data_IF_052186091258
#
_entry.id   IF_052186091258
#
_cell.length_a   1.000
_cell.length_b   1.000
_cell.length_c   1.000
_cell.angle_alpha   90.00
_cell.angle_beta   90.00
_cell.angle_gamma   90.00
#
_symmetry.space_group_name_H-M   'P 1'
#
loop_
_entity.id
_entity.type
_entity.pdbx_description
1 polymer ?
#
# COMPACT_ATOMS: atom_id res chain seq x y z
N UNK A 1 -5.11 -7.30 -7.25
CA UNK A 1 -6.16 -8.03 -6.83
C UNK A 1 -6.71 -7.02 -5.43
N UNK A 2 -7.91 -6.96 -5.54
CA UNK A 2 -8.74 -6.20 -4.37
C UNK A 2 -9.64 -7.39 -3.47
N UNK A 3 -8.84 -6.61 -1.89
CA UNK A 3 -9.83 -7.60 -1.44
C UNK A 3 -10.24 -6.99 0.04
N UNK A 4 -11.54 -6.61 -0.27
CA UNK A 4 -12.19 -5.48 0.86
C UNK A 4 -11.68 -4.46 0.50
N UNK A 5 -10.45 -4.07 2.16
CA UNK A 5 -9.78 -2.77 2.26
C UNK A 5 -8.82 -2.95 1.65
N UNK A 6 -7.60 -4.02 1.34
CA UNK A 6 -6.77 -4.62 1.13
C UNK A 6 -6.47 -4.47 -0.71
N UNK A 7 -5.46 -3.47 -1.25
CA UNK A 7 -4.58 -3.67 -2.37
C UNK A 7 -3.51 -4.25 -2.92
N UNK A 8 -4.01 -5.43 -3.54
CA UNK A 8 -2.40 -6.74 -3.80
C UNK A 8 -1.62 -6.10 -5.19
N UNK A 9 -1.01 -5.70 -4.78
CA UNK A 9 0.37 -5.61 -6.31
C UNK A 9 1.56 -6.10 -6.51
N UNK A 10 2.04 -6.34 -7.90
CA UNK A 10 3.10 -6.94 -8.06
C UNK A 10 3.54 -6.07 -9.10
N UNK A 11 4.70 -5.69 -8.66
CA UNK A 11 5.91 -4.90 -9.43
C UNK A 11 7.28 -5.23 -9.74
N UNK A 12 8.24 -4.29 -10.04
CA UNK A 12 9.80 -5.02 -10.05
C UNK A 12 10.11 -4.33 -8.62
N UNK A 13 11.39 -5.98 -8.10
CA UNK A 13 11.38 -4.76 -6.52
C UNK A 13 12.04 -3.47 -6.38
N UNK A 14 12.45 -2.76 -7.62
CA UNK A 14 13.89 -1.34 -7.74
C UNK A 14 12.85 -0.62 -7.69
N UNK A 15 11.16 -0.69 -8.06
CA UNK A 15 10.13 0.09 -8.25
C UNK A 15 9.89 0.34 -6.32
N UNK A 16 9.92 -0.91 -5.53
CA UNK A 16 8.97 -0.93 -4.28
C UNK A 16 8.80 0.48 -3.43
N UNK A 17 9.89 0.80 -3.37
CA UNK A 17 9.55 2.27 -2.49
C UNK A 17 8.69 3.47 -3.20
N UNK A 18 8.76 3.27 -4.18
CA UNK A 18 8.17 4.76 -5.16
C UNK A 18 6.50 4.27 -5.30
N UNK A 19 6.73 3.15 -5.90
CA UNK A 19 5.08 2.70 -5.90
C UNK A 19 4.81 2.52 -4.42
N UNK A 20 5.09 1.98 -3.60
CA UNK A 20 4.07 2.35 -2.19
C UNK A 20 3.61 3.60 -1.36
N UNK A 21 5.03 4.62 -1.96
CA UNK A 21 4.49 5.86 -1.47
C UNK A 21 3.09 6.32 -2.32
N UNK A 22 3.33 5.86 -3.34
CA UNK A 22 2.58 6.85 -4.64
C UNK A 22 1.04 6.03 -4.25
N UNK A 23 0.94 4.60 -3.72
CA UNK A 23 -0.03 4.12 -3.68
C UNK A 23 -0.92 4.46 -2.12
N UNK A 24 -0.41 4.83 -1.49
CA UNK A 24 -0.07 4.91 0.25
C UNK A 24 -1.29 6.60 0.21
N UNK A 25 -0.29 7.70 -0.45
CA UNK A 25 -0.67 8.91 -0.50
C UNK A 25 -1.99 9.12 -1.65
N UNK A 26 -2.25 8.08 -2.93
CA UNK A 26 -3.69 8.48 -3.22
C UNK A 26 -4.83 7.45 -2.60
N UNK A 27 -4.20 6.39 -1.60
CA UNK A 27 -5.49 6.01 -1.20
C UNK A 27 -5.78 6.45 0.45
N UNK A 28 -4.98 7.63 0.82
CA UNK A 28 -4.82 8.50 2.09
C UNK A 28 -6.10 9.34 1.98
N UNK A 29 -5.68 10.31 0.63
CA UNK A 29 -6.56 11.49 0.02
C UNK A 29 -7.56 11.07 -1.05
N UNK A 30 -7.87 9.62 -1.06
CA UNK A 30 -9.32 9.39 -2.29
C UNK A 30 -10.47 9.90 -1.87
N UNK A 31 -10.86 10.50 -0.94
CA UNK A 31 -11.86 11.23 -0.50
C UNK A 31 -11.63 12.04 0.96
N UNK A 32 -12.48 13.12 0.81
CA UNK A 32 -12.52 14.14 1.95
C UNK A 32 -13.26 13.38 3.00
N UNK A 33 -12.96 13.22 3.94
CA UNK A 33 -13.58 13.30 5.23
C UNK A 33 -12.97 13.78 6.58
N UNK A 34 -14.03 13.58 7.47
CA UNK A 34 -14.22 15.02 8.68
C UNK A 34 -12.45 13.88 9.38
N UNK A 35 -12.69 12.55 9.81
CA UNK A 35 -11.45 11.76 9.96
C UNK A 35 -10.50 11.16 8.57
N UNK A 36 -9.12 11.74 8.58
CA UNK A 36 -8.36 10.86 7.77
C UNK A 36 -8.36 9.45 7.49
N UNK A 37 -7.90 9.38 6.30
CA UNK A 37 -7.92 7.49 6.20
C UNK A 37 -6.42 7.43 6.16
N UNK A 38 -6.00 6.51 7.03
CA UNK A 38 -4.34 5.91 7.56
C UNK A 38 -4.29 4.55 6.49
N UNK A 39 -3.28 4.83 5.45
CA UNK A 39 -2.92 3.19 5.02
C UNK A 39 -1.29 2.69 5.31
N UNK A 40 -1.36 1.54 5.63
CA UNK A 40 -0.14 0.95 5.49
C UNK A 40 0.50 0.17 4.40
N UNK A 41 1.32 0.17 4.17
CA UNK A 41 1.98 -1.13 3.27
C UNK A 41 2.67 -1.56 3.52
N UNK A 42 2.60 -2.86 2.88
CA UNK A 42 3.41 -4.23 3.06
C UNK A 42 4.44 -4.76 1.83
N UNK A 43 5.06 -5.41 2.07
CA UNK A 43 5.88 -6.06 1.24
C UNK A 43 6.03 -7.81 1.22
N UNK A 44 6.46 -8.48 0.68
CA UNK A 44 6.82 -9.66 0.71
C UNK A 44 6.67 -10.39 -0.98
N UNK A 45 7.85 -11.63 -0.65
CA UNK A 45 7.91 -12.41 -2.18
C UNK A 45 6.82 -13.23 -2.39
N UNK A 46 5.80 -13.33 -1.25
CA UNK A 46 4.52 -14.14 -1.35
C UNK A 46 4.02 -13.61 -0.32
N UNK A 47 2.43 -13.59 -0.63
CA UNK A 47 0.99 -13.24 0.59
C UNK A 47 1.44 -13.57 2.06
N UNK A 48 1.87 -14.77 2.33
CA UNK A 48 1.57 -15.01 3.77
C UNK A 48 2.92 -14.72 4.81
N UNK A 49 3.58 -13.62 3.61
CA UNK A 49 5.46 -13.83 4.57
C UNK A 49 5.44 -11.99 4.12
N UNK A 50 4.69 -11.49 4.45
CA UNK A 50 4.52 -9.91 4.15
C UNK A 50 5.08 -9.08 5.28
N UNK A 51 5.54 -8.48 5.46
CA UNK A 51 6.54 -7.37 6.47
C UNK A 51 6.07 -5.59 6.05
N UNK A 52 5.99 -4.79 7.07
CA UNK A 52 5.69 -3.85 6.89
C UNK A 52 6.72 -3.05 6.50
N UNK A 53 6.47 -2.13 5.57
CA UNK A 53 7.05 -0.97 5.00
C UNK A 53 7.40 0.15 5.75
N UNK A 54 8.35 0.22 6.10
CA UNK A 54 9.35 1.55 7.34
C UNK A 54 9.35 2.56 5.93
N UNK A 55 9.23 3.15 6.42
CA UNK A 55 9.66 5.12 5.59
C UNK A 55 10.93 5.26 5.17
#
# INVERSE_FOLDING_TARGET
LQVHDELLLELPQEELHTTARLVRDVMENAFPLSIPLSTEARYGVNWGEMTVLED
#
